data_IF_958287948536
#
_entry.id   IF_958287948536
#
_cell.length_a   1.000
_cell.length_b   1.000
_cell.length_c   1.000
_cell.angle_alpha   90.00
_cell.angle_beta   90.00
_cell.angle_gamma   90.00
#
_symmetry.space_group_name_H-M   'P 1'
#
loop_
_entity.id
_entity.type
_entity.pdbx_description
1 polymer ?
#
# COMPACT_ATOMS: atom_id res chain seq x y z
N UNK A 1 5.16 18.61 1.97
CA UNK A 1 4.14 19.10 0.70
C UNK A 1 3.88 17.72 0.22
N UNK A 2 2.46 17.70 0.96
CA UNK A 2 1.45 16.18 0.37
C UNK A 2 1.76 16.21 -1.75
N UNK A 3 1.95 15.20 -2.02
CA UNK A 3 2.15 14.86 -3.40
C UNK A 3 1.64 13.72 -3.97
N UNK A 4 1.19 13.84 -4.81
CA UNK A 4 0.51 12.28 -6.09
C UNK A 4 1.22 12.45 -7.35
N UNK A 5 1.17 11.06 -7.45
CA UNK A 5 1.67 10.87 -8.83
C UNK A 5 1.08 9.03 -9.12
N UNK A 6 0.62 9.41 -10.24
CA UNK A 6 0.46 8.16 -11.59
C UNK A 6 1.72 7.55 -11.46
N UNK A 7 1.21 5.91 -11.50
CA UNK A 7 2.33 5.06 -12.27
C UNK A 7 1.73 3.64 -12.85
N UNK A 8 2.18 3.13 -13.56
CA UNK A 8 1.61 1.96 -14.45
C UNK A 8 1.14 0.92 -13.28
N UNK A 9 1.42 1.30 -11.99
CA UNK A 9 1.24 0.52 -10.50
C UNK A 9 -0.37 0.63 -10.31
N UNK A 10 -0.96 1.96 -10.40
CA UNK A 10 -1.55 2.84 -9.44
C UNK A 10 -1.23 4.27 -9.13
N UNK A 11 -2.02 5.38 -8.44
CA UNK A 11 -1.75 6.22 -8.05
C UNK A 11 -1.12 6.19 -6.55
N UNK A 12 0.46 6.66 -6.61
CA UNK A 12 0.95 7.05 -4.96
C UNK A 12 0.67 8.09 -4.86
N UNK A 13 -0.08 9.01 -3.29
CA UNK A 13 -0.05 9.80 -2.42
C UNK A 13 0.95 9.85 -1.13
N UNK A 14 1.25 10.84 -1.05
CA UNK A 14 2.44 11.29 0.29
C UNK A 14 1.43 12.03 0.89
N UNK A 15 1.65 11.69 2.65
CA UNK A 15 0.81 12.79 3.71
C UNK A 15 1.52 13.88 4.12
N UNK A 16 1.25 14.55 4.45
CA UNK A 16 2.03 15.51 5.19
C UNK A 16 2.97 14.91 6.40
N UNK A 17 4.00 15.34 6.46
CA UNK A 17 5.17 15.07 7.77
C UNK A 17 4.07 14.48 9.30
N UNK A 18 4.15 13.86 9.91
CA UNK A 18 3.42 13.43 11.08
C UNK A 18 4.34 12.94 11.60
N UNK A 19 4.27 12.70 13.25
CA UNK A 19 5.47 12.09 14.52
C UNK A 19 4.35 10.10 14.18
N UNK A 20 5.22 9.59 14.33
CA UNK A 20 5.43 8.19 14.35
C UNK A 20 4.98 7.86 15.42
N UNK A 21 4.46 7.41 16.69
CA UNK A 21 4.57 7.13 18.28
C UNK A 21 5.71 5.51 18.03
N UNK A 22 5.65 4.84 16.57
CA UNK A 22 6.07 3.08 16.63
C UNK A 22 7.37 3.48 16.61
N UNK A 23 7.81 4.65 15.57
CA UNK A 23 9.18 5.01 15.31
C UNK A 23 9.66 6.20 16.48
N UNK A 24 9.30 6.22 16.89
CA UNK A 24 9.98 7.60 18.01
C UNK A 24 10.20 8.92 17.04
N UNK A 25 9.77 9.33 15.77
CA UNK A 25 10.38 10.08 14.57
C UNK A 25 9.27 10.60 13.74
N UNK A 26 9.81 11.57 12.90
CA UNK A 26 8.72 12.22 12.17
C UNK A 26 8.93 11.53 10.68
N UNK A 27 8.06 11.27 10.31
CA UNK A 27 7.76 10.47 9.21
C UNK A 27 6.69 10.91 8.02
N UNK A 28 6.70 10.39 6.82
CA UNK A 28 5.68 10.44 5.96
C UNK A 28 5.07 9.05 5.05
N UNK A 29 3.77 9.42 5.10
CA UNK A 29 3.44 8.24 4.73
C UNK A 29 3.05 7.76 3.13
N UNK A 30 3.54 6.92 2.37
CA UNK A 30 3.37 6.85 1.37
C UNK A 30 2.62 5.47 0.95
N UNK A 31 1.36 5.76 -0.05
CA UNK A 31 0.39 5.19 -0.20
C UNK A 31 0.26 4.95 -1.80
N UNK A 32 -0.04 3.54 -2.09
CA UNK A 32 -0.24 3.08 -3.29
C UNK A 32 -1.73 2.49 -3.46
N UNK A 33 -2.39 3.36 -4.11
CA UNK A 33 -3.80 2.81 -4.76
C UNK A 33 -3.56 2.16 -5.95
N UNK A 34 -3.43 0.85 -5.69
CA UNK A 34 -3.42 -0.50 -7.18
C UNK A 34 -4.60 0.47 -8.21
N UNK A 35 -4.61 0.18 -9.38
CA UNK A 35 -5.59 0.26 -10.32
C UNK A 35 -6.36 -0.96 -10.74
N UNK A 36 -5.77 -1.98 -9.94
CA UNK A 36 -6.69 -3.19 -9.89
C UNK A 36 -7.23 -3.95 -8.73
N UNK A 37 -8.25 -4.26 -8.39
CA UNK A 37 -8.77 -4.83 -6.96
C UNK A 37 -8.10 -4.99 -6.06
N UNK A 38 -6.50 -5.16 -6.17
CA UNK A 38 -5.58 -5.58 -4.83
C UNK A 38 -5.58 -4.48 -3.66
N UNK A 39 -4.76 -4.62 -2.78
CA UNK A 39 -5.47 -3.92 -1.58
C UNK A 39 -4.33 -2.96 -1.93
N UNK A 40 -4.78 -1.75 -1.15
CA UNK A 40 -3.90 -0.46 -0.73
C UNK A 40 -2.91 -0.48 0.20
N UNK A 41 -1.93 -0.43 -0.02
CA UNK A 41 -0.29 -0.20 0.52
C UNK A 41 0.46 1.18 1.07
N UNK A 42 0.54 0.92 2.58
CA UNK A 42 1.00 1.95 2.58
C UNK A 42 2.04 1.72 3.89
N UNK A 43 3.32 2.55 3.98
CA UNK A 43 4.68 2.45 4.29
C UNK A 43 4.64 3.54 4.78
N UNK A 44 5.14 3.53 6.51
CA UNK A 44 6.22 4.89 6.50
C UNK A 44 8.01 4.88 6.01
N UNK A 45 7.79 6.33 5.75
CA UNK A 45 9.40 6.64 5.63
C UNK A 45 9.98 7.66 6.48
N UNK A 46 11.06 8.12 6.75
CA UNK A 46 11.47 9.46 7.18
C UNK A 46 11.44 10.69 6.71
N UNK A 47 10.59 11.43 7.74
CA UNK A 47 10.36 12.95 7.01
C UNK A 47 11.93 13.72 5.98
N UNK A 48 12.73 13.06 6.84
CA UNK A 48 13.97 13.74 6.28
C UNK A 48 14.51 13.62 4.84
N UNK A 49 13.73 12.82 3.98
CA UNK A 49 13.90 12.06 3.08
C UNK A 49 13.57 12.94 2.17
N UNK A 50 14.46 13.18 1.22
CA UNK A 50 13.66 13.83 -0.18
C UNK A 50 13.00 12.87 -1.19
N UNK A 51 11.68 13.12 -1.44
CA UNK A 51 11.11 12.25 -1.71
C UNK A 51 10.77 13.36 -3.00
N UNK A 52 11.28 12.10 -4.59
CA UNK A 52 11.54 12.57 -5.58
C UNK A 52 10.36 11.79 -6.12
N UNK A 53 9.49 12.00 -7.68
CA UNK A 53 8.86 10.80 -8.24
C UNK A 53 9.26 9.74 -8.86
N UNK A 54 10.44 9.86 -8.91
CA UNK A 54 11.52 8.62 -9.00
C UNK A 54 11.55 7.54 -8.44
N UNK A 55 11.67 8.31 -6.98
CA UNK A 55 11.44 7.11 -5.79
C UNK A 55 9.93 7.12 -5.09
N UNK A 56 9.14 7.55 -5.66
CA UNK A 56 7.95 7.22 -5.41
C UNK A 56 7.32 5.69 -6.22
N UNK A 57 8.05 6.11 -7.67
CA UNK A 57 8.00 5.15 -8.44
C UNK A 57 8.66 3.53 -8.22
N UNK A 58 10.11 3.55 -7.50
CA UNK A 58 10.50 3.19 -7.07
C UNK A 58 9.91 2.24 -5.72
N UNK A 59 8.82 2.96 -5.08
CA UNK A 59 8.09 2.74 -3.94
C UNK A 59 6.78 1.74 -4.60
N UNK A 60 6.18 2.04 -5.51
CA UNK A 60 4.89 1.53 -6.39
C UNK A 60 5.05 0.16 -6.65
N UNK A 61 6.45 0.47 -7.28
CA UNK A 61 6.93 -1.10 -8.19
C UNK A 61 7.28 -2.28 -6.79
N UNK A 62 7.80 -2.29 -5.95
CA UNK A 62 7.93 -2.87 -4.94
C UNK A 62 6.33 -2.85 -4.14
N UNK A 63 5.68 -2.45 -3.92
CA UNK A 63 4.28 -2.23 -3.28
C UNK A 63 3.63 -3.22 -3.94
N UNK A 64 3.46 -2.90 -5.66
CA UNK A 64 2.31 -3.83 -6.51
C UNK A 64 2.75 -5.07 -5.99
N UNK A 65 3.60 -5.73 -6.10
CA UNK A 65 3.46 -7.52 -6.08
C UNK A 65 2.78 -7.98 -4.62
N UNK A 66 3.38 -6.64 -3.16
CA UNK A 66 2.98 -7.29 -2.08
C UNK A 66 1.18 -6.82 -1.96
N UNK A 67 0.83 -6.00 -2.63
CA UNK A 67 -0.67 -5.67 -2.63
C UNK A 67 -1.47 -7.17 -3.33
N UNK A 68 -1.03 -7.37 -4.91
CA UNK A 68 -1.08 -8.40 -5.36
C UNK A 68 -1.47 -9.79 -4.20
N UNK A 69 -0.10 -9.91 -3.49
CA UNK A 69 -0.21 -11.20 -2.72
C UNK A 69 -1.18 -11.22 -1.52
N UNK A 70 -1.23 -10.08 -1.12
CA UNK A 70 -2.29 -10.18 0.42
C UNK A 70 -3.77 -10.27 -0.19
N UNK A 71 -3.98 -9.61 -1.38
CA UNK A 71 -5.66 -9.67 -2.30
C UNK A 71 -5.45 -11.14 -2.19
N UNK A 72 -4.40 -11.79 -2.72
CA UNK A 72 -4.59 -13.68 -3.35
C UNK A 72 -5.09 -14.38 -1.98
N UNK A 73 -4.15 -14.21 -1.13
CA UNK A 73 -3.95 -14.82 0.31
C UNK A 73 -5.15 -14.50 1.05
N UNK A 74 -6.42 -13.46 0.82
CA UNK A 74 -7.66 -13.00 1.23
C UNK A 74 -8.81 -14.06 0.40
N UNK A 75 -8.79 -14.23 -0.78
CA UNK A 75 -9.21 -14.64 -1.83
C UNK A 75 -9.38 -16.33 -1.30
N UNK A 76 -8.29 -16.97 -1.23
CA UNK A 76 -8.21 -18.40 -0.34
C UNK A 76 -8.45 -18.81 0.42
N UNK A 77 -9.39 -17.69 1.29
CA UNK A 77 -10.06 -18.35 2.75
C UNK A 77 -11.54 -18.54 2.77
N UNK A 78 -11.86 -17.92 1.40
CA UNK A 78 -13.53 -18.40 0.75
C UNK A 78 -14.00 -19.91 0.58
N UNK A 79 -13.11 -21.14 0.58
CA UNK A 79 -13.21 -22.27 0.21
C UNK A 79 -13.27 -23.30 1.16
N UNK A 80 -14.30 -23.11 2.15
CA UNK A 80 -14.20 -23.71 3.28
C UNK A 80 -15.61 -23.76 4.03
N UNK A 81 -16.78 -23.43 3.99
CA UNK A 81 -17.98 -22.87 4.56
C UNK A 81 -19.18 -23.49 3.69
N UNK A 82 -18.90 -24.84 2.93
CA UNK A 82 -20.45 -25.07 2.94
C UNK A 82 -20.75 -26.02 3.57
N UNK A 83 -21.41 -26.02 4.83
CA UNK A 83 -21.95 -27.33 5.65
C UNK A 83 -23.50 -27.59 4.92
N UNK A 84 -23.12 -28.54 5.15
CA UNK A 84 -24.16 -29.42 4.74
C UNK A 84 -25.81 -28.94 5.30
N UNK A 85 -26.71 -28.69 4.43
CA UNK A 85 -28.18 -28.58 4.29
C UNK A 85 -28.61 -29.25 3.12
N UNK A 86 -28.78 -30.73 3.80
CA UNK A 86 -29.33 -31.59 2.97
C UNK A 86 -30.57 -32.12 3.10
N UNK A 87 -31.56 -31.73 3.62
CA UNK A 87 -33.33 -32.10 4.19
C UNK A 87 -33.22 -33.61 4.76
#
# INVERSE_FOLDING_TARGET
MAATIDTQYGTVTTSPPYFSQRLHRSVIALTLYPTDDSWVLSRECPAEITITPSFLNMFANDAAPLAKKLGAMHSTKKIGEQDVIER
#
